data_IF_143317609176
#
_entry.id   IF_143317609176
#
_cell.length_a   1.000
_cell.length_b   1.000
_cell.length_c   1.000
_cell.angle_alpha   90.00
_cell.angle_beta   90.00
_cell.angle_gamma   90.00
#
_symmetry.space_group_name_H-M   'P 1'
#
loop_
_entity.id
_entity.type
_entity.pdbx_description
1 polymer ?
#
# COMPACT_ATOMS: atom_id res chain seq x y z
N UNK A 1 -35.68 -10.31 7.22
CA UNK A 1 -35.10 -10.44 6.45
C UNK A 1 -36.41 -10.78 5.57
N UNK A 2 -36.74 -9.59 4.80
CA UNK A 2 -38.26 -10.10 4.01
C UNK A 2 -37.90 -11.00 2.63
N UNK A 3 -38.71 -11.69 2.62
CA UNK A 3 -39.10 -12.75 1.64
C UNK A 3 -39.14 -12.09 0.28
N UNK A 4 -39.32 -10.93 -0.13
CA UNK A 4 -38.49 -10.39 -1.46
C UNK A 4 -37.08 -10.05 -1.32
N UNK A 5 -35.94 -9.83 -0.76
CA UNK A 5 -35.11 -10.08 -0.80
C UNK A 5 -34.02 -11.48 -1.07
N UNK A 6 -35.13 -12.50 -0.76
CA UNK A 6 -34.78 -14.31 -0.70
C UNK A 6 -35.20 -15.09 -2.20
N UNK A 7 -35.85 -14.17 -2.95
CA UNK A 7 -36.63 -14.44 -4.16
C UNK A 7 -35.63 -13.75 -5.21
N UNK A 8 -35.19 -12.33 -4.82
CA UNK A 8 -34.55 -11.79 -5.60
C UNK A 8 -32.99 -12.34 -5.90
N UNK A 9 -32.04 -12.98 -4.53
CA UNK A 9 -31.06 -13.62 -4.77
C UNK A 9 -30.92 -14.83 -5.34
N UNK A 10 -32.21 -15.83 -5.14
CA UNK A 10 -32.38 -17.09 -5.94
C UNK A 10 -31.97 -16.74 -7.42
N UNK A 11 -33.03 -16.01 -8.03
CA UNK A 11 -32.96 -15.89 -9.29
C UNK A 11 -32.01 -15.12 -9.90
N UNK A 12 -30.73 -14.48 -9.05
CA UNK A 12 -29.88 -13.88 -9.81
C UNK A 12 -28.96 -15.36 -9.69
N UNK A 13 -28.80 -15.93 -8.47
CA UNK A 13 -28.12 -17.22 -8.69
C UNK A 13 -28.38 -18.32 -9.88
N UNK A 14 -29.42 -18.08 -9.95
CA UNK A 14 -30.06 -19.58 -11.13
C UNK A 14 -29.26 -18.78 -12.76
N UNK A 15 -29.43 -17.51 -13.05
CA UNK A 15 -28.58 -16.47 -14.41
C UNK A 15 -27.28 -17.04 -14.33
N UNK A 16 -26.06 -17.70 -13.26
CA UNK A 16 -24.69 -17.27 -13.01
C UNK A 16 -24.55 -19.04 -13.79
N UNK A 17 -23.31 -19.22 -14.59
CA UNK A 17 -22.81 -19.69 -15.61
C UNK A 17 -21.35 -19.80 -15.43
N UNK A 18 -20.96 -21.17 -15.55
CA UNK A 18 -19.57 -21.84 -15.27
C UNK A 18 -18.52 -21.28 -16.66
N UNK A 19 -19.47 -20.93 -18.08
CA UNK A 19 -19.13 -20.94 -19.27
C UNK A 19 -18.55 -19.66 -19.48
N UNK A 20 -19.55 -18.55 -18.94
CA UNK A 20 -19.52 -17.29 -19.19
C UNK A 20 -18.77 -15.54 -18.03
N UNK A 21 -18.30 -16.14 -17.47
CA UNK A 21 -17.11 -15.49 -16.17
C UNK A 21 -18.17 -15.13 -15.76
N UNK A 22 -19.65 -14.95 -15.36
CA UNK A 22 -20.44 -14.61 -14.66
C UNK A 22 -20.46 -15.11 -12.97
N UNK A 23 -20.31 -16.75 -13.12
CA UNK A 23 -20.43 -17.42 -11.59
C UNK A 23 -18.24 -16.52 -11.36
N UNK A 24 -17.35 -17.02 -11.81
CA UNK A 24 -16.31 -16.24 -11.83
C UNK A 24 -16.20 -14.41 -11.12
N UNK A 25 -16.99 -13.74 -11.86
CA UNK A 25 -17.07 -12.38 -11.20
C UNK A 25 -17.98 -11.88 -10.03
N UNK A 26 -19.06 -13.14 -9.63
CA UNK A 26 -19.61 -12.97 -8.15
C UNK A 26 -19.21 -13.49 -7.03
N UNK A 27 -18.23 -14.66 -7.36
CA UNK A 27 -16.74 -15.54 -6.34
C UNK A 27 -16.32 -14.42 -6.29
N UNK A 28 -15.15 -13.87 -7.16
CA UNK A 28 -14.02 -13.18 -6.64
C UNK A 28 -14.42 -11.92 -6.11
N UNK A 29 -14.96 -11.54 -5.40
CA UNK A 29 -15.55 -11.04 -4.67
C UNK A 29 -15.44 -10.99 -2.73
N UNK A 30 -15.86 -12.52 -3.00
CA UNK A 30 -16.06 -13.52 -1.56
C UNK A 30 -14.15 -13.83 -1.41
N UNK A 31 -13.76 -13.95 -2.53
CA UNK A 31 -12.55 -14.79 -1.90
C UNK A 31 -11.60 -13.28 -1.89
N UNK A 32 -11.58 -12.16 -2.38
CA UNK A 32 -11.08 -10.88 -2.16
C UNK A 32 -11.32 -10.68 -0.29
N UNK A 33 -10.27 -10.71 -0.02
CA UNK A 33 -9.99 -10.12 1.74
C UNK A 33 -9.75 -8.87 0.57
N UNK A 34 -10.84 -8.03 1.15
CA UNK A 34 -10.14 -6.67 1.13
C UNK A 34 -9.73 -6.36 2.74
N UNK A 35 -8.40 -5.86 2.32
CA UNK A 35 -7.81 -4.76 3.34
C UNK A 35 -7.69 -3.45 3.01
N UNK A 36 -8.57 -2.47 3.91
CA UNK A 36 -8.79 -1.50 3.50
C UNK A 36 -7.46 -0.35 3.46
N UNK A 37 -7.46 0.03 2.28
CA UNK A 37 -5.97 0.90 2.19
C UNK A 37 -5.74 1.99 3.65
N UNK A 38 -4.62 1.91 4.27
CA UNK A 38 -4.53 2.42 5.98
C UNK A 38 -4.52 3.71 4.63
N UNK A 39 -5.13 4.77 6.33
CA UNK A 39 -5.59 6.15 5.88
C UNK A 39 -3.58 6.89 6.54
N UNK A 40 -3.49 7.72 5.53
CA UNK A 40 -2.39 8.46 5.08
C UNK A 40 -1.95 9.06 6.46
N UNK A 41 -0.99 9.49 7.19
CA UNK A 41 -0.93 10.05 8.49
C UNK A 41 0.46 11.11 8.40
N UNK A 42 0.13 12.32 8.84
CA UNK A 42 0.77 13.44 8.91
C UNK A 42 1.98 13.07 10.05
N UNK A 43 3.20 12.63 9.71
CA UNK A 43 4.33 12.36 10.11
C UNK A 43 4.34 13.07 11.62
N UNK A 44 4.48 14.63 11.49
CA UNK A 44 4.52 15.20 12.52
C UNK A 44 3.13 14.94 13.86
N UNK A 45 2.41 14.94 13.35
CA UNK A 45 0.72 14.57 14.34
C UNK A 45 0.66 13.64 14.29
N UNK A 46 0.55 12.44 14.07
CA UNK A 46 0.78 10.96 13.87
C UNK A 46 -0.79 10.87 13.52
N UNK A 47 -1.92 11.91 12.90
CA UNK A 47 -2.80 11.87 12.89
C UNK A 47 -3.79 11.77 11.16
N UNK A 48 -4.59 11.28 11.09
CA UNK A 48 -5.14 10.74 9.79
C UNK A 48 -5.30 11.94 9.20
N UNK A 49 -4.92 12.03 7.76
CA UNK A 49 -4.90 13.43 6.81
C UNK A 49 -6.29 13.11 6.37
N UNK A 50 -7.45 14.17 6.13
CA UNK A 50 -8.96 13.59 5.57
C UNK A 50 -8.79 14.91 4.46
N UNK A 51 -8.23 15.93 4.52
CA UNK A 51 -8.44 16.62 2.95
C UNK A 51 -7.39 16.10 2.13
N UNK A 52 -7.76 16.51 0.94
CA UNK A 52 -6.52 16.17 -0.07
C UNK A 52 -5.52 17.04 -0.50
N UNK A 53 -5.36 18.67 0.36
CA UNK A 53 -4.54 19.13 0.06
C UNK A 53 -3.76 18.64 1.58
N UNK A 54 -4.12 18.47 2.75
CA UNK A 54 -2.98 17.47 3.64
C UNK A 54 -2.44 16.40 3.59
N UNK A 55 -3.06 15.73 2.34
CA UNK A 55 -2.27 14.46 1.50
C UNK A 55 -1.45 14.95 0.43
N UNK A 56 -1.46 16.09 0.09
CA UNK A 56 -0.79 16.68 -1.18
C UNK A 56 0.82 16.91 -0.41
N UNK A 57 0.47 17.54 0.71
CA UNK A 57 1.37 18.06 1.53
C UNK A 57 2.16 17.57 2.14
N UNK A 58 1.75 16.25 2.73
CA UNK A 58 2.63 15.07 3.16
C UNK A 58 3.86 14.67 2.52
N UNK A 59 2.76 14.50 1.15
CA UNK A 59 3.56 13.22 -0.07
C UNK A 59 4.44 14.58 -0.72
N UNK A 60 4.43 15.69 -0.80
CA UNK A 60 5.81 17.02 -1.17
C UNK A 60 6.96 16.49 -0.29
N UNK A 61 6.63 16.79 1.10
CA UNK A 61 7.37 16.72 2.29
C UNK A 61 7.90 15.53 2.39
N UNK A 62 7.53 14.40 1.97
CA UNK A 62 8.00 13.37 2.27
C UNK A 62 9.08 13.01 0.91
N UNK A 63 8.64 13.44 -0.69
CA UNK A 63 9.26 13.47 -1.44
C UNK A 63 10.62 14.32 -1.68
N UNK A 64 10.73 15.55 -1.00
CA UNK A 64 11.39 16.62 -0.67
C UNK A 64 12.51 15.94 0.25
N UNK A 65 12.30 15.16 1.46
CA UNK A 65 12.81 14.55 2.48
C UNK A 65 14.12 13.37 1.60
N UNK A 66 13.44 12.68 0.61
CA UNK A 66 14.08 11.56 0.12
C UNK A 66 14.73 12.00 -1.11
N UNK A 67 14.46 13.00 -1.84
CA UNK A 67 15.76 13.85 -2.88
C UNK A 67 16.14 14.96 -2.41
N UNK A 68 15.94 15.73 -0.73
CA UNK A 68 17.34 16.68 -0.65
C UNK A 68 18.56 16.13 -0.76
N UNK A 69 19.55 16.63 -1.39
CA UNK A 69 21.07 15.56 -1.83
C UNK A 69 21.80 16.34 0.20
N UNK A 70 21.98 14.88 0.31
CA UNK A 70 23.19 14.76 1.60
C UNK A 70 24.03 15.74 1.65
N UNK A 71 24.34 16.46 2.79
CA UNK A 71 25.63 17.30 2.93
C UNK A 71 26.24 16.17 3.07
N UNK A 72 27.78 16.50 2.23
CA UNK A 72 28.25 15.63 1.78
C UNK A 72 29.91 16.14 3.49
N UNK A 73 29.62 17.18 3.81
CA UNK A 73 30.37 17.70 4.53
C UNK A 73 29.80 17.69 6.39
N UNK A 74 28.86 16.66 6.35
CA UNK A 74 28.29 15.94 7.92
C UNK A 74 28.62 14.87 7.76
N UNK A 75 29.67 14.92 9.29
CA UNK A 75 30.29 13.62 9.56
C UNK A 75 29.03 12.23 10.29
N UNK A 76 27.49 12.90 10.62
CA UNK A 76 26.75 11.94 10.56
C UNK A 76 25.85 11.24 9.85
N UNK A 77 26.38 11.89 7.76
CA UNK A 77 25.59 11.49 7.14
C UNK A 77 26.51 10.82 6.32
N UNK A 78 28.12 10.95 6.74
CA UNK A 78 28.94 10.17 6.30
C UNK A 78 28.81 8.77 6.69
N UNK A 79 28.58 8.85 8.25
CA UNK A 79 28.19 7.53 9.29
C UNK A 79 26.92 6.53 8.57
N UNK A 80 25.98 7.38 7.93
CA UNK A 80 24.99 6.75 7.45
C UNK A 80 24.84 6.15 6.23
N UNK A 81 26.01 6.85 5.45
CA UNK A 81 26.04 6.04 4.27
C UNK A 81 26.98 4.97 3.95
N UNK A 82 28.17 5.26 5.00
CA UNK A 82 28.90 3.33 5.36
C UNK A 82 28.36 2.26 5.51
N UNK A 83 27.31 2.46 6.42
CA UNK A 83 26.52 1.25 6.91
C UNK A 83 26.10 0.36 5.64
N UNK A 84 25.27 0.80 4.44
CA UNK A 84 24.72 -0.12 3.54
C UNK A 84 26.09 -0.92 2.55
N UNK A 85 26.81 0.42 2.45
CA UNK A 85 28.12 0.23 1.89
C UNK A 85 29.01 -1.15 2.62
N UNK A 86 29.67 -0.87 3.50
CA UNK A 86 30.18 -2.18 4.46
C UNK A 86 29.32 -3.51 4.12
N UNK A 87 27.98 -3.63 4.56
CA UNK A 87 27.38 -4.73 4.29
C UNK A 87 26.87 -5.15 2.68
N UNK A 88 27.42 -4.38 1.71
CA UNK A 88 27.62 -4.81 0.56
C UNK A 88 28.99 -5.31 0.28
N UNK A 89 29.72 -5.03 0.99
CA UNK A 89 31.09 -5.53 0.56
C UNK A 89 31.37 -6.60 1.44
N UNK A 90 30.87 -7.14 2.99
CA UNK A 90 30.65 -8.28 3.32
C UNK A 90 30.18 -9.06 2.98
N UNK A 91 28.96 -9.31 2.44
CA UNK A 91 28.16 -9.88 1.28
C UNK A 91 29.31 -10.49 0.18
N UNK A 92 29.68 -9.86 -0.41
CA UNK A 92 30.52 -10.14 -1.61
C UNK A 92 31.83 -11.07 -1.00
N UNK A 93 32.33 -10.50 0.37
CA UNK A 93 32.94 -11.72 0.33
C UNK A 93 33.40 -12.99 1.20
N UNK A 94 31.66 -13.15 1.49
CA UNK A 94 31.21 -14.63 2.19
C UNK A 94 30.83 -15.54 0.80
N UNK A 95 31.01 -15.15 -0.89
CA UNK A 95 30.30 -15.74 -1.79
C UNK A 95 31.26 -15.93 -3.06
N UNK A 96 32.82 -15.36 -2.37
CA UNK A 96 34.07 -15.75 -3.20
C UNK A 96 34.49 -16.93 -2.22
#
# INVERSE_FOLDING_TARGET
>A
MSEFNQSMYITQNEQLNIYDDTLWRRTKRLKSKRSEIPQLKNPGTNLPSHTDLEKAEIIADHLESQFTPNDFGDPNTERTAENPLESLKMKSALQS
#
